data_IF_350242529074
#
_entry.id   IF_350242529074
#
_cell.length_a   1.000
_cell.length_b   1.000
_cell.length_c   1.000
_cell.angle_alpha   90.00
_cell.angle_beta   90.00
_cell.angle_gamma   90.00
#
_symmetry.space_group_name_H-M   'P 1'
#
loop_
_entity.id
_entity.type
_entity.pdbx_description
1 polymer ?
#
# COMPACT_ATOMS: atom_id res chain seq x y z
N UNK A 1 3.91 52.36 49.47
CA UNK A 1 3.05 50.98 49.24
C UNK A 1 3.07 50.79 48.15
N UNK A 2 4.17 49.51 48.08
CA UNK A 2 4.16 49.04 46.66
C UNK A 2 3.26 47.53 46.94
N UNK A 3 2.58 47.55 45.85
CA UNK A 3 1.83 45.95 46.00
C UNK A 3 3.02 44.95 45.13
N UNK A 4 3.40 44.26 45.23
CA UNK A 4 3.86 42.93 44.64
C UNK A 4 2.59 41.88 44.27
N UNK A 5 2.48 42.18 42.81
CA UNK A 5 1.10 40.82 42.07
C UNK A 5 2.47 39.46 42.24
N UNK A 6 2.09 38.56 43.17
CA UNK A 6 2.39 37.24 43.10
C UNK A 6 1.89 36.02 41.68
N UNK A 7 2.15 36.48 40.87
CA UNK A 7 1.84 35.50 39.55
C UNK A 7 2.04 34.34 39.91
N UNK A 8 0.73 33.32 40.73
CA UNK A 8 1.28 31.32 40.30
C UNK A 8 1.24 31.12 38.83
N UNK A 9 2.51 30.91 38.56
CA UNK A 9 2.55 29.82 37.11
C UNK A 9 2.14 28.73 37.22
N UNK A 10 0.51 27.82 37.05
CA UNK A 10 0.03 27.05 37.08
C UNK A 10 0.88 25.95 35.76
N UNK A 11 1.94 25.06 36.51
CA UNK A 11 2.29 23.71 35.74
C UNK A 11 1.43 23.06 35.31
N UNK A 12 0.93 23.09 33.77
CA UNK A 12 -0.16 21.76 33.43
C UNK A 12 0.75 21.08 33.42
N UNK A 13 1.24 19.43 34.28
CA UNK A 13 2.05 18.30 33.62
C UNK A 13 0.89 17.72 32.94
N UNK A 14 0.75 17.46 31.71
CA UNK A 14 0.28 17.20 31.06
C UNK A 14 0.94 15.21 31.10
N UNK A 15 0.22 14.26 31.91
CA UNK A 15 0.67 12.76 31.77
C UNK A 15 0.05 11.99 30.85
N UNK A 16 1.23 11.56 29.47
CA UNK A 16 0.96 10.74 28.67
C UNK A 16 0.96 9.53 29.33
N UNK A 17 0.00 9.18 29.25
CA UNK A 17 -0.15 7.84 29.59
C UNK A 17 0.53 6.92 28.72
N UNK A 18 1.38 5.97 29.23
CA UNK A 18 2.39 5.42 27.59
C UNK A 18 1.48 4.11 27.64
N UNK A 19 1.00 3.89 26.56
CA UNK A 19 0.71 2.90 25.81
C UNK A 19 1.68 1.07 26.32
N UNK A 20 0.91 0.77 27.21
CA UNK A 20 1.66 -0.96 27.11
C UNK A 20 1.56 -1.59 26.15
N UNK A 21 2.91 -1.99 25.49
CA UNK A 21 2.84 -2.78 24.23
C UNK A 21 1.79 -4.02 24.60
N UNK A 22 1.68 -4.83 25.93
CA UNK A 22 0.82 -5.71 25.92
C UNK A 22 -0.50 -5.26 26.08
N UNK A 23 -1.00 -4.35 25.72
CA UNK A 23 -2.63 -3.30 25.65
C UNK A 23 -2.53 -2.73 24.51
N UNK A 24 -2.07 -3.37 23.26
CA UNK A 24 -1.93 -2.24 22.34
C UNK A 24 -4.25 -2.25 21.90
N UNK A 25 -4.30 -1.31 21.20
CA UNK A 25 -5.94 -0.85 20.86
C UNK A 25 -6.48 -1.90 19.33
N UNK A 26 -5.23 -2.37 18.95
CA UNK A 26 -5.20 -2.29 17.48
C UNK A 26 -4.57 -3.52 17.33
N UNK A 27 -4.54 -4.63 16.34
CA UNK A 27 -3.77 -5.81 15.69
C UNK A 27 -3.01 -5.43 14.68
N UNK A 28 -2.41 -6.39 14.05
CA UNK A 28 -1.78 -6.25 12.61
C UNK A 28 -2.80 -5.31 11.60
N UNK A 29 -1.72 -5.20 10.49
CA UNK A 29 -3.09 -5.00 9.21
C UNK A 29 -3.71 -6.54 8.95
N UNK A 30 -5.41 -5.93 8.17
CA UNK A 30 -6.32 -6.85 8.11
C UNK A 30 -6.37 -7.19 6.46
N UNK A 31 -6.64 -5.87 5.61
CA UNK A 31 -6.67 -6.05 4.41
C UNK A 31 -6.93 -4.76 3.61
N UNK A 32 -6.36 -4.25 2.28
CA UNK A 32 -6.41 -2.92 2.04
C UNK A 32 -7.00 -3.02 0.91
N UNK A 33 -8.14 -2.05 0.96
CA UNK A 33 -8.78 -1.68 -0.37
C UNK A 33 -8.27 -0.65 -0.91
N UNK A 34 -8.30 -1.06 -2.12
CA UNK A 34 -7.89 -0.28 -3.56
C UNK A 34 -9.41 0.04 -4.42
N UNK A 35 -9.32 1.67 -4.54
CA UNK A 35 -10.02 1.44 -5.69
C UNK A 35 -10.02 1.72 -7.10
N UNK A 36 -10.93 0.51 -7.83
CA UNK A 36 -10.39 0.58 -9.18
C UNK A 36 -11.35 0.83 -10.22
N UNK A 37 -10.90 1.16 -11.42
CA UNK A 37 -11.73 1.79 -12.63
C UNK A 37 -12.21 0.83 -13.52
N UNK A 38 -11.16 -0.29 -13.28
CA UNK A 38 -11.13 -1.64 -14.29
C UNK A 38 -11.14 -2.62 -13.57
N UNK A 39 -12.17 -3.31 -12.35
CA UNK A 39 -12.61 -4.16 -11.61
C UNK A 39 -11.48 -5.58 -12.12
N UNK A 40 -11.97 -6.35 -13.54
CA UNK A 40 -11.48 -7.65 -14.02
C UNK A 40 -10.26 -7.59 -14.24
N UNK A 41 -9.84 -5.89 -15.20
CA UNK A 41 -8.34 -6.60 -15.49
C UNK A 41 -7.52 -6.46 -14.14
N UNK A 42 -7.94 -5.21 -13.53
CA UNK A 42 -7.21 -4.93 -11.73
C UNK A 42 -7.38 -6.84 -11.24
N UNK A 43 -8.36 -7.49 -11.44
CA UNK A 43 -8.24 -8.71 -10.66
C UNK A 43 -7.28 -9.57 -11.14
N UNK A 44 -7.30 -9.43 -12.45
CA UNK A 44 -6.70 -10.68 -13.25
C UNK A 44 -5.29 -10.03 -13.23
N UNK A 45 -4.78 -9.08 -13.07
CA UNK A 45 -3.24 -8.73 -13.01
C UNK A 45 -2.94 -8.94 -11.47
N UNK A 46 -3.59 -8.92 -10.38
CA UNK A 46 -3.81 -9.41 -8.92
C UNK A 46 -3.62 -10.86 -9.02
N UNK A 47 -4.11 -11.63 -9.75
CA UNK A 47 -4.31 -12.99 -9.93
C UNK A 47 -2.96 -13.90 -10.74
N UNK A 48 -2.87 -13.57 -11.94
CA UNK A 48 -2.26 -14.12 -12.87
C UNK A 48 -0.74 -14.08 -13.36
N UNK A 49 -0.53 -12.52 -12.05
CA UNK A 49 1.06 -12.15 -12.42
C UNK A 49 1.91 -12.15 -10.67
N UNK A 50 0.78 -11.52 -9.80
CA UNK A 50 1.09 -11.59 -8.57
C UNK A 50 0.34 -12.96 -7.41
N UNK A 51 0.06 -13.64 -7.91
CA UNK A 51 -0.31 -15.16 -7.21
C UNK A 51 -1.33 -14.99 -6.72
N UNK A 52 -2.41 -14.20 -6.70
CA UNK A 52 -3.47 -14.06 -5.36
C UNK A 52 -4.58 -14.94 -5.98
N UNK A 53 -5.54 -15.44 -4.83
CA UNK A 53 -7.00 -15.84 -5.01
C UNK A 53 -7.90 -15.69 -5.09
N UNK A 54 -8.98 -15.29 -6.29
CA UNK A 54 -10.41 -14.95 -5.65
C UNK A 54 -10.79 -15.28 -4.60
N UNK A 55 -10.91 -14.98 -3.57
CA UNK A 55 -12.02 -16.21 -2.49
C UNK A 55 -13.16 -15.21 -2.40
N UNK A 56 -14.09 -14.06 -2.92
CA UNK A 56 -15.47 -13.83 -2.78
C UNK A 56 -15.24 -12.53 -3.89
N UNK A 57 -16.72 -11.85 -4.59
CA UNK A 57 -17.26 -11.01 -5.34
C UNK A 57 -18.35 -10.81 -4.59
N UNK A 58 -18.56 -9.41 -4.94
CA UNK A 58 -19.64 -8.52 -4.46
C UNK A 58 -20.29 -8.14 -5.96
N UNK A 59 -21.92 -8.35 -6.24
CA UNK A 59 -22.19 -7.99 -7.34
C UNK A 59 -23.21 -6.38 -7.30
N UNK A 60 -23.58 -6.03 -5.80
CA UNK A 60 -24.17 -5.04 -5.59
C UNK A 60 -23.39 -3.83 -5.58
N UNK A 61 -22.45 -3.97 -5.00
CA UNK A 61 -21.29 -3.35 -5.27
C UNK A 61 -20.35 -3.59 -5.58
N UNK A 62 -19.91 -3.61 -7.07
CA UNK A 62 -18.95 -4.51 -7.59
C UNK A 62 -17.76 -4.31 -6.97
N UNK A 63 -17.07 -5.52 -6.27
CA UNK A 63 -15.85 -6.09 -5.71
C UNK A 63 -15.65 -7.12 -6.08
N UNK A 64 -13.71 -7.57 -6.07
CA UNK A 64 -13.24 -8.89 -5.69
C UNK A 64 -12.43 -8.67 -4.29
N UNK A 65 -12.60 -9.75 -3.59
CA UNK A 65 -11.71 -9.81 -2.75
C UNK A 65 -10.53 -10.92 -2.57
N UNK A 66 -9.55 -10.64 -2.42
CA UNK A 66 -8.49 -11.57 -2.69
C UNK A 66 -7.63 -11.62 -1.73
N UNK A 67 -6.88 -12.83 -1.77
CA UNK A 67 -5.42 -13.22 -0.90
C UNK A 67 -4.31 -14.11 -1.33
N UNK A 68 -3.34 -13.53 -1.21
CA UNK A 68 -2.04 -14.61 -1.15
C UNK A 68 -1.25 -15.37 -0.27
N UNK A 69 -2.00 -15.62 0.72
CA UNK A 69 -1.71 -16.05 1.54
C UNK A 69 -0.57 -15.40 2.90
N UNK A 70 -0.16 -13.87 2.66
CA UNK A 70 0.57 -13.03 3.46
C UNK A 70 -0.55 -11.75 3.42
N UNK A 71 -1.46 -11.67 2.83
CA UNK A 71 -2.14 -10.45 2.65
C UNK A 71 -3.21 -10.31 2.06
N UNK A 72 -4.54 -9.94 2.83
CA UNK A 72 -5.93 -9.66 1.71
C UNK A 72 -6.04 -8.38 1.06
N UNK A 73 -6.27 -8.23 -0.07
CA UNK A 73 -6.98 -7.12 -1.23
C UNK A 73 -8.39 -7.16 -1.38
N UNK A 74 -8.61 -5.91 -0.97
CA UNK A 74 -10.21 -5.77 -1.46
C UNK A 74 -10.49 -4.28 -3.23
N UNK A 75 -11.07 -5.01 -3.80
CA UNK A 75 -10.85 -4.05 -4.90
C UNK A 75 -12.32 -3.72 -5.24
N UNK A 76 -12.52 -2.52 -5.47
CA UNK A 76 -13.75 -1.76 -4.87
C UNK A 76 -13.67 -1.19 -6.56
N UNK A 77 -14.94 -1.28 -7.58
CA UNK A 77 -15.00 -0.75 -8.50
C UNK A 77 -16.13 0.78 -8.52
N UNK A 78 -15.02 1.95 -9.30
CA UNK A 78 -15.34 3.28 -9.08
C UNK A 78 -16.80 3.41 -9.92
N UNK A 79 -17.33 4.61 -9.74
CA UNK A 79 -18.10 4.99 -10.79
C UNK A 79 -17.27 5.99 -12.05
N UNK A 80 -18.05 5.46 -13.41
CA UNK A 80 -17.46 5.58 -14.51
C UNK A 80 -16.51 6.99 -14.81
N UNK A 81 -16.92 7.81 -13.93
CA UNK A 81 -16.26 8.84 -14.15
C UNK A 81 -15.45 9.37 -12.95
N UNK A 82 -15.01 8.94 -12.75
CA UNK A 82 -13.91 8.43 -11.53
C UNK A 82 -12.38 9.03 -12.44
N UNK A 83 -11.79 9.87 -11.73
CA UNK A 83 -10.53 10.59 -12.09
C UNK A 83 -9.35 10.12 -11.59
N UNK A 84 -8.47 9.43 -11.99
CA UNK A 84 -7.05 9.13 -11.40
C UNK A 84 -6.38 9.89 -10.37
N UNK A 85 -6.06 9.37 -9.60
CA UNK A 85 -5.40 9.94 -8.28
C UNK A 85 -4.12 10.68 -8.63
N UNK A 86 -4.23 11.19 -7.89
CA UNK A 86 -3.08 12.65 -7.69
C UNK A 86 -1.97 12.21 -6.76
N UNK A 87 -1.20 11.74 -6.72
CA UNK A 87 -0.34 11.37 -5.54
C UNK A 87 0.53 12.47 -4.47
N UNK A 88 0.56 13.38 -5.84
CA UNK A 88 1.44 14.57 -5.30
C UNK A 88 0.42 15.77 -4.53
N UNK A 89 -0.99 15.93 -5.45
CA UNK A 89 -2.06 16.94 -4.70
C UNK A 89 -3.45 16.55 -3.80
N UNK A 90 -3.30 14.89 -3.84
CA UNK A 90 -4.14 14.59 -3.20
C UNK A 90 -3.94 13.69 -1.99
N UNK A 91 -4.45 13.56 -0.54
CA UNK A 91 -3.80 12.96 0.43
C UNK A 91 -4.71 11.50 0.01
N UNK A 92 -3.78 10.89 0.44
CA UNK A 92 -4.26 8.87 0.42
C UNK A 92 -2.96 8.36 0.10
N UNK A 93 -3.57 7.04 -0.47
CA UNK A 93 -2.57 6.03 -0.93
C UNK A 93 -1.23 6.42 -1.55
N UNK A 94 -0.19 6.70 -1.48
CA UNK A 94 0.97 7.06 -2.29
C UNK A 94 1.51 5.78 -3.28
N UNK A 95 1.52 5.09 -2.67
CA UNK A 95 1.63 3.21 -3.27
C UNK A 95 1.47 2.14 -2.22
N UNK A 96 1.43 0.93 -2.68
CA UNK A 96 1.16 -0.17 -1.78
C UNK A 96 2.82 -0.95 -2.61
N UNK A 97 3.24 -1.61 -1.47
CA UNK A 97 4.54 -2.02 -1.23
C UNK A 97 4.26 -3.77 -0.81
N UNK A 98 4.40 -4.87 -2.43
CA UNK A 98 4.65 -5.67 -1.65
C UNK A 98 6.30 -6.58 -2.05
N UNK A 99 6.22 -7.64 -1.12
CA UNK A 99 6.99 -7.63 -1.22
C UNK A 99 7.22 -9.11 -2.22
N UNK A 100 8.85 -9.36 -2.81
CA UNK A 100 9.02 -11.00 -3.61
C UNK A 100 10.20 -11.18 -2.54
N UNK A 101 10.38 -12.75 -3.64
CA UNK A 101 11.09 -13.43 -2.25
C UNK A 101 12.76 -13.69 -2.68
N UNK A 102 13.07 -12.74 -3.98
CA UNK A 102 14.16 -12.85 -4.63
C UNK A 102 14.47 -11.69 -5.65
N UNK A 103 15.51 -11.61 -5.64
CA UNK A 103 16.12 -10.78 -6.54
C UNK A 103 15.48 -11.20 -8.54
N UNK A 104 15.60 -12.20 -8.45
CA UNK A 104 15.74 -13.30 -9.53
C UNK A 104 14.07 -12.99 -10.12
N UNK A 105 12.95 -13.37 -8.87
CA UNK A 105 11.54 -12.97 -9.10
C UNK A 105 10.95 -11.55 -9.46
N UNK A 106 12.18 -10.51 -8.87
CA UNK A 106 11.53 -9.44 -9.21
C UNK A 106 11.69 -8.84 -11.23
N UNK A 107 12.99 -9.96 -11.19
CA UNK A 107 13.65 -9.39 -12.61
C UNK A 107 12.77 -10.26 -13.48
N UNK A 108 12.10 -11.80 -13.20
CA UNK A 108 10.86 -12.45 -13.95
C UNK A 108 10.12 -11.40 -13.97
N UNK A 109 9.44 -11.20 -12.71
CA UNK A 109 7.99 -10.62 -12.56
C UNK A 109 8.47 -8.82 -13.69
N UNK A 110 9.36 -8.28 -13.54
CA UNK A 110 9.50 -7.26 -14.94
C UNK A 110 9.87 -7.68 -16.34
N UNK A 111 10.15 -8.70 -16.85
CA UNK A 111 9.76 -9.51 -18.03
C UNK A 111 8.32 -9.38 -18.46
N UNK A 112 7.64 -10.31 -17.45
CA UNK A 112 6.38 -10.91 -17.41
C UNK A 112 5.38 -9.45 -17.52
N UNK A 113 5.62 -8.18 -16.71
CA UNK A 113 4.62 -7.23 -17.21
C UNK A 113 5.16 -6.24 -18.11
N UNK A 114 6.23 -6.26 -18.51
CA UNK A 114 7.18 -5.39 -19.47
C UNK A 114 6.19 -5.56 -21.05
N UNK A 115 5.56 -6.69 -20.86
CA UNK A 115 4.54 -6.91 -22.15
C UNK A 115 3.23 -6.91 -21.94
N UNK A 116 2.97 -6.11 -20.97
CA UNK A 116 1.50 -6.00 -20.66
C UNK A 116 0.94 -4.33 -20.71
N UNK A 117 0.00 -4.35 -22.11
CA UNK A 117 -0.04 -2.71 -22.76
C UNK A 117 -0.98 -2.06 -21.75
N UNK A 118 -1.82 -2.42 -20.67
CA UNK A 118 -2.13 -2.09 -19.20
C UNK A 118 -1.56 -1.99 -18.08
N UNK A 119 -0.55 -2.00 -18.11
CA UNK A 119 0.35 -1.65 -17.18
C UNK A 119 1.51 -0.57 -17.31
N UNK A 120 1.85 0.08 -16.53
CA UNK A 120 2.75 1.38 -16.62
C UNK A 120 3.70 1.10 -15.74
N UNK A 121 5.28 0.83 -15.89
CA UNK A 121 6.31 0.84 -16.00
C UNK A 121 6.66 2.19 -15.32
N UNK A 122 6.73 2.83 -13.85
CA UNK A 122 7.13 3.77 -13.91
C UNK A 122 8.79 4.05 -13.95
N UNK A 123 9.51 2.61 -13.09
CA UNK A 123 10.47 2.61 -13.29
C UNK A 123 11.31 0.88 -13.28
N UNK A 124 12.13 0.39 -13.61
CA UNK A 124 12.43 -0.93 -13.58
C UNK A 124 13.11 -1.34 -12.64
N UNK A 125 13.56 -2.27 -12.42
CA UNK A 125 14.16 -3.14 -11.11
C UNK A 125 15.80 -2.57 -10.80
N UNK A 126 15.41 -1.83 -9.92
CA UNK A 126 16.71 -1.00 -9.43
C UNK A 126 17.33 -1.15 -7.99
N UNK A 127 18.21 -0.82 -7.38
CA UNK A 127 18.98 -0.25 -6.20
C UNK A 127 18.22 0.64 -5.07
N UNK A 128 17.52 0.17 -4.26
CA UNK A 128 16.69 1.31 -3.47
C UNK A 128 17.02 2.06 -2.72
N UNK A 129 17.61 3.47 -3.00
CA UNK A 129 18.68 4.58 -2.18
C UNK A 129 19.84 4.07 -2.34
N UNK A 130 20.17 2.82 -3.21
CA UNK A 130 21.95 2.39 -3.36
C UNK A 130 21.94 1.46 -2.36
N UNK A 131 21.04 1.38 -1.16
CA UNK A 131 20.97 -0.09 -0.47
C UNK A 131 20.57 -1.70 -1.00
N UNK A 132 20.79 -2.22 -0.13
CA UNK A 132 20.53 -3.66 -0.16
C UNK A 132 19.53 -4.14 -0.74
N UNK A 133 18.57 -3.49 -0.60
CA UNK A 133 16.46 -4.10 -1.12
C UNK A 133 16.33 -3.63 -2.68
N UNK A 134 16.21 -4.25 -3.42
CA UNK A 134 15.86 -3.99 -5.28
C UNK A 134 14.20 -3.71 -5.30
N UNK A 135 14.20 -2.89 -5.99
CA UNK A 135 12.30 -2.97 -6.16
C UNK A 135 12.29 -2.17 -7.65
N UNK A 136 11.11 -1.95 -8.22
CA UNK A 136 10.64 -1.23 -9.19
C UNK A 136 9.25 -0.97 -8.46
N UNK A 137 8.66 0.17 -9.61
CA UNK A 137 7.67 0.60 -9.65
C UNK A 137 6.71 0.55 -10.75
N UNK A 138 5.43 0.07 -10.65
CA UNK A 138 3.83 0.09 -11.75
C UNK A 138 3.01 0.76 -11.54
N UNK A 139 1.90 0.98 -12.41
CA UNK A 139 0.83 1.27 -12.12
C UNK A 139 0.04 -0.07 -12.81
N UNK A 140 -0.67 -0.98 -11.88
CA UNK A 140 -1.58 -1.73 -12.45
C UNK A 140 -3.04 -1.08 -13.51
N UNK A 141 -3.61 -1.90 -14.27
CA UNK A 141 -4.56 -1.71 -14.91
C UNK A 141 -4.92 -0.43 -14.62
N UNK A 142 -5.88 -0.43 -13.55
CA UNK A 142 -6.59 0.45 -13.18
C UNK A 142 -5.86 2.21 -12.72
N UNK A 143 -4.47 2.21 -12.67
CA UNK A 143 -3.58 3.38 -12.25
C UNK A 143 -3.33 3.12 -10.75
N UNK A 144 -3.68 1.94 -9.76
CA UNK A 144 -2.97 2.24 -8.48
C UNK A 144 -0.90 2.05 -8.78
N UNK A 145 -0.43 2.70 -7.57
CA UNK A 145 0.79 2.52 -7.93
C UNK A 145 1.40 1.70 -6.80
N UNK A 146 1.74 0.83 -7.49
CA UNK A 146 2.38 -0.41 -6.74
C UNK A 146 3.68 -0.74 -6.40
N UNK A 147 4.41 -0.75 -5.47
CA UNK A 147 6.25 -1.15 -5.27
C UNK A 147 6.20 -2.86 -5.37
N UNK A 148 6.87 -3.41 -6.32
CA UNK A 148 7.50 -4.79 -5.98
C UNK A 148 8.73 -4.89 -5.51
N UNK A 149 9.12 -5.27 -4.03
CA UNK A 149 10.36 -5.11 -3.76
C UNK A 149 11.00 -6.09 -3.19
N UNK A 150 12.14 -6.78 -2.75
CA UNK A 150 12.98 -7.85 -2.10
C UNK A 150 13.60 -6.95 -1.34
N UNK A 151 13.95 -7.03 -0.49
CA UNK A 151 14.69 -6.80 0.70
C UNK A 151 15.37 -8.19 1.24
N UNK A 152 16.84 -8.38 1.01
CA UNK A 152 17.99 -9.65 1.77
C UNK A 152 17.67 -9.79 3.19
N UNK A 153 17.05 -10.83 3.93
CA UNK A 153 17.65 -10.86 5.13
C UNK A 153 18.80 -10.33 6.10
N UNK A 154 18.82 -9.42 7.13
CA UNK A 154 19.99 -8.89 7.66
C UNK A 154 20.72 -10.47 8.54
N UNK A 155 21.66 -10.71 7.77
CA UNK A 155 22.46 -11.62 8.33
C UNK A 155 22.89 -11.48 9.97
#
# INVERSE_FOLDING_TARGET
MKRFLFGMMFLSVVFMSAVNAENKPSGGLDHIGLSVSKLDASTDFFVNVLGFKVFGRDSKYPAAFLNNGEMSLTLWQTADDAVAFDRKNNVGLHHLAIKVPSFEALDDLYKAIDSMPEVVIEFAPELSYGGPAKHMMIREPSGNRIELIHRPSKN
#
